data_IF_941874310832
#
_entry.id   IF_941874310832
#
_cell.length_a   1.000
_cell.length_b   1.000
_cell.length_c   1.000
_cell.angle_alpha   90.00
_cell.angle_beta   90.00
_cell.angle_gamma   90.00
#
_symmetry.space_group_name_H-M   'P 1'
#
loop_
_entity.id
_entity.type
_entity.pdbx_description
1 polymer ?
#
# COMPACT_ATOMS: atom_id res chain seq x y z
N UNK A 1 3.70 -3.48 11.83
CA UNK A 1 2.60 -2.67 12.12
C UNK A 1 3.32 -1.18 11.66
N UNK A 2 4.58 -0.75 11.94
CA UNK A 2 5.50 0.37 11.76
C UNK A 2 5.49 0.56 10.25
N UNK A 3 6.27 -0.88 9.03
CA UNK A 3 6.03 -0.20 8.26
C UNK A 3 5.04 0.09 7.02
N UNK A 4 3.60 -0.03 7.41
CA UNK A 4 3.04 0.74 6.13
C UNK A 4 2.85 2.71 6.45
N UNK A 5 3.36 3.15 7.84
CA UNK A 5 3.11 4.20 7.93
C UNK A 5 4.04 5.35 7.80
N UNK A 6 5.04 4.82 7.38
CA UNK A 6 6.52 6.06 7.12
C UNK A 6 6.92 5.70 5.79
N UNK A 7 6.33 5.30 4.75
CA UNK A 7 6.23 6.23 3.52
C UNK A 7 5.31 7.07 3.08
N UNK A 8 5.41 8.41 3.23
CA UNK A 8 5.36 9.85 2.93
C UNK A 8 5.09 9.91 1.29
N UNK A 9 4.02 9.83 0.32
CA UNK A 9 4.06 9.59 -1.29
C UNK A 9 4.37 11.64 -0.93
N UNK A 10 5.54 11.78 -1.77
CA UNK A 10 5.40 13.07 -2.07
C UNK A 10 4.21 13.35 -2.99
N UNK A 11 3.45 13.90 -2.55
CA UNK A 11 2.25 14.51 -3.52
C UNK A 11 3.21 15.84 -4.70
N UNK A 12 3.84 15.17 -5.31
CA UNK A 12 4.47 16.64 -6.82
C UNK A 12 2.63 16.81 -7.42
N UNK A 13 2.68 18.30 -6.80
CA UNK A 13 1.48 18.83 -7.55
C UNK A 13 2.28 19.63 -8.63
N UNK A 14 1.66 18.73 -9.39
CA UNK A 14 1.86 19.20 -11.10
C UNK A 14 0.94 19.80 -11.74
N UNK A 15 0.95 21.46 -11.94
CA UNK A 15 0.16 22.16 -11.88
C UNK A 15 -0.02 22.37 -13.40
N UNK A 16 -1.02 21.30 -14.05
CA UNK A 16 -1.77 21.81 -14.84
C UNK A 16 -2.28 22.91 -15.52
N UNK A 17 -1.87 23.61 -16.49
CA UNK A 17 -2.26 25.11 -17.45
C UNK A 17 -2.90 24.29 -18.50
N UNK A 18 -4.53 24.72 -18.09
CA UNK A 18 -5.31 24.22 -19.47
C UNK A 18 -5.88 25.95 -19.77
N UNK A 19 -5.66 26.43 -20.35
CA UNK A 19 -6.06 27.42 -20.72
C UNK A 19 -5.93 28.70 -19.70
N UNK A 20 -6.85 29.79 -19.15
CA UNK A 20 -6.18 30.56 -18.07
C UNK A 20 -6.42 30.22 -16.36
N UNK A 21 -6.83 28.93 -16.30
CA UNK A 21 -7.26 28.63 -14.74
C UNK A 21 -5.87 27.77 -13.90
N UNK A 22 -5.48 27.31 -12.71
CA UNK A 22 -4.46 26.38 -12.60
C UNK A 22 -5.37 25.40 -11.84
N UNK A 23 -5.43 24.04 -12.44
CA UNK A 23 -5.91 22.95 -11.92
C UNK A 23 -4.95 22.24 -11.52
N UNK A 24 -4.96 22.07 -9.84
CA UNK A 24 -4.02 21.37 -8.93
C UNK A 24 -4.71 19.75 -9.25
N UNK A 25 -3.86 18.70 -9.40
CA UNK A 25 -4.17 17.38 -9.39
C UNK A 25 -3.30 16.68 -8.72
N UNK A 26 -4.13 16.18 -7.73
CA UNK A 26 -3.70 15.01 -7.01
C UNK A 26 -3.74 14.18 -7.04
N UNK A 27 -2.13 13.56 -7.44
CA UNK A 27 -1.91 12.47 -7.90
C UNK A 27 -1.73 11.36 -6.89
N UNK A 28 -2.67 9.84 -7.18
CA UNK A 28 -2.38 8.34 -6.60
C UNK A 28 -2.19 7.51 -7.60
N UNK A 29 -1.13 6.74 -7.51
CA UNK A 29 -0.65 5.97 -8.42
C UNK A 29 -0.88 4.73 -8.30
N UNK A 30 -1.39 4.14 -7.11
CA UNK A 30 -1.67 2.69 -6.81
C UNK A 30 -3.13 2.48 -6.85
N UNK A 31 -3.92 3.09 -7.43
CA UNK A 31 -5.75 2.67 -7.80
C UNK A 31 -6.27 2.65 -5.95
N UNK A 32 -5.51 2.34 -4.96
CA UNK A 32 -6.30 3.22 -3.98
C UNK A 32 -5.80 4.26 -3.62
N UNK A 33 -7.21 4.99 -3.58
CA UNK A 33 -6.87 6.72 -2.91
C UNK A 33 -6.17 6.61 -1.49
N UNK A 34 -4.54 6.81 -1.73
CA UNK A 34 -3.83 6.70 -0.08
C UNK A 34 -4.37 7.92 0.35
N UNK A 35 -4.83 9.66 -0.22
CA UNK A 35 -5.08 10.72 0.47
C UNK A 35 -6.86 10.00 0.77
N UNK A 36 -7.78 9.34 0.44
CA UNK A 36 -8.73 9.64 1.19
C UNK A 36 -8.54 8.26 2.49
N UNK A 37 -7.70 7.30 2.68
CA UNK A 37 -7.35 6.82 3.70
C UNK A 37 -6.66 7.52 4.58
N UNK A 38 -5.52 8.55 4.69
CA UNK A 38 -5.20 8.89 5.35
C UNK A 38 -6.50 10.53 5.58
N UNK A 39 -6.73 11.39 4.94
CA UNK A 39 -7.68 12.02 5.26
C UNK A 39 -8.90 11.19 6.52
N UNK A 40 -9.27 10.02 6.32
CA UNK A 40 -10.28 9.26 7.36
C UNK A 40 -9.68 8.80 8.27
N UNK A 41 -8.50 8.59 8.43
CA UNK A 41 -7.99 7.70 9.98
C UNK A 41 -7.13 8.65 10.06
N UNK A 42 -6.23 9.44 9.63
CA UNK A 42 -5.27 10.15 10.47
C UNK A 42 -4.84 11.94 9.94
N UNK A 43 -6.12 12.52 9.71
CA UNK A 43 -6.07 13.77 8.87
C UNK A 43 -6.01 14.55 10.24
N UNK A 44 -6.09 14.57 10.82
CA UNK A 44 -6.64 15.44 12.37
C UNK A 44 -4.85 15.67 13.05
N UNK A 45 -3.73 14.76 12.51
CA UNK A 45 -2.73 15.19 13.03
C UNK A 45 -1.75 15.84 12.39
N UNK A 46 -1.25 16.63 13.15
CA UNK A 46 -0.23 18.38 12.55
C UNK A 46 0.89 17.81 12.16
N UNK A 47 1.74 16.72 12.67
CA UNK A 47 3.00 16.19 11.85
C UNK A 47 2.56 14.45 11.73
N UNK A 48 1.85 13.70 11.22
CA UNK A 48 2.24 12.03 10.45
C UNK A 48 3.26 11.90 10.37
N UNK A 49 3.79 12.22 9.70
CA UNK A 49 5.46 11.75 9.39
C UNK A 49 6.21 11.28 10.53
N UNK A 50 6.31 12.10 11.15
CA UNK A 50 6.78 12.02 13.21
C UNK A 50 6.32 11.60 13.83
N UNK A 51 5.05 12.03 14.26
CA UNK A 51 4.09 11.54 15.82
C UNK A 51 3.34 10.44 15.32
N UNK A 52 3.32 9.57 14.11
CA UNK A 52 3.09 8.29 14.17
C UNK A 52 3.94 6.88 14.83
N UNK A 53 5.41 6.91 14.10
CA UNK A 53 6.34 6.27 14.13
C UNK A 53 6.89 6.33 15.33
N UNK A 54 6.79 7.24 16.08
CA UNK A 54 7.43 7.69 17.71
C UNK A 54 6.14 7.29 18.62
N UNK A 55 4.89 7.66 18.42
CA UNK A 55 3.60 7.16 19.19
C UNK A 55 3.60 5.90 19.04
N UNK A 56 3.77 4.83 17.92
CA UNK A 56 3.41 3.87 18.03
C UNK A 56 4.49 3.14 19.27
N UNK A 57 5.89 3.67 18.97
CA UNK A 57 7.06 2.37 19.29
C UNK A 57 6.73 3.06 20.85
N UNK A 58 6.47 4.01 21.38
CA UNK A 58 6.15 4.59 22.91
C UNK A 58 5.49 3.58 23.37
N UNK A 59 4.35 3.51 22.87
CA UNK A 59 2.82 3.28 23.26
C UNK A 59 3.37 1.74 23.31
N UNK A 60 4.07 0.67 22.26
CA UNK A 60 3.73 -0.54 22.53
C UNK A 60 5.11 -1.11 23.27
N UNK A 61 6.25 0.23 23.74
CA UNK A 61 6.98 -0.34 24.61
C UNK A 61 6.57 -0.24 26.20
N UNK A 62 5.95 1.28 26.08
CA UNK A 62 5.37 0.87 27.50
C UNK A 62 4.31 -0.16 27.97
N UNK A 63 3.15 -0.32 27.19
CA UNK A 63 2.40 -1.40 27.36
C UNK A 63 2.65 -3.36 27.52
N UNK A 64 3.84 -3.19 26.68
CA UNK A 64 4.84 -4.12 26.94
C UNK A 64 5.62 -4.21 28.51
N UNK A 65 6.41 -3.11 29.07
CA UNK A 65 6.68 -2.93 30.15
C UNK A 65 5.81 -3.23 31.46
N UNK A 66 4.64 -2.45 30.91
CA UNK A 66 3.37 -2.51 32.17
C UNK A 66 2.74 -3.99 32.25
N UNK A 67 2.94 -5.20 30.78
CA UNK A 67 2.73 -6.05 31.22
C UNK A 67 3.37 -7.11 31.76
N UNK A 68 4.31 -7.18 31.45
CA UNK A 68 5.70 -7.89 32.04
C UNK A 68 6.17 -7.31 33.44
N UNK A 69 5.58 -5.88 34.06
CA UNK A 69 5.58 -6.28 35.79
C UNK A 69 4.47 -6.28 35.96
N UNK A 70 3.40 -6.18 35.67
CA UNK A 70 2.16 -7.31 35.92
C UNK A 70 2.38 -8.91 36.28
N UNK A 71 2.80 -9.35 34.97
CA UNK A 71 2.97 -10.68 35.11
C UNK A 71 4.29 -10.92 36.30
N UNK A 72 5.12 -10.31 36.54
CA UNK A 72 5.93 -10.03 37.67
C UNK A 72 5.63 -10.22 38.86
N UNK A 73 4.76 -9.08 38.92
CA UNK A 73 3.87 -8.81 40.74
C UNK A 73 2.87 -9.85 40.55
N UNK A 74 2.20 -10.46 40.02
CA UNK A 74 1.13 -11.51 39.91
C UNK A 74 2.16 -13.06 40.35
N UNK A 75 3.11 -13.55 39.28
CA UNK A 75 4.04 -14.47 39.99
C UNK A 75 3.90 -14.47 41.37
N UNK A 76 5.45 -13.55 41.97
CA UNK A 76 5.11 -13.08 43.33
C UNK A 76 4.28 -13.37 44.24
N UNK A 77 3.08 -12.72 43.95
CA UNK A 77 1.87 -12.35 45.08
C UNK A 77 0.57 -13.55 45.03
N UNK A 78 0.41 -14.56 44.06
CA UNK A 78 -0.96 -14.63 43.51
C UNK A 78 -0.55 -16.39 43.75
N UNK A 79 -1.34 -17.27 44.39
CA UNK A 79 -1.42 -18.48 44.39
C UNK A 79 -1.73 -19.66 43.20
N UNK A 80 -1.30 -20.35 42.85
CA UNK A 80 -1.48 -21.11 41.58
C UNK A 80 -3.02 -21.24 41.22
N UNK A 81 -3.84 -21.85 42.96
CA UNK A 81 -5.12 -22.10 42.87
C UNK A 81 -6.07 -21.19 42.53
N UNK A 82 -5.46 -19.83 42.76
CA UNK A 82 -6.35 -19.10 42.47
C UNK A 82 -5.97 -18.60 40.94
N UNK A 83 -5.53 -18.04 40.57
CA UNK A 83 -5.05 -17.81 39.09
C UNK A 83 -5.75 -18.93 38.15
N UNK A 84 -5.52 -20.20 38.30
CA UNK A 84 -6.18 -21.74 37.71
C UNK A 84 -8.10 -21.18 38.20
N UNK A 85 -8.36 -21.09 38.90
CA UNK A 85 -9.74 -20.90 39.77
C UNK A 85 -10.71 -19.58 38.82
N UNK A 86 -10.02 -18.51 38.92
CA UNK A 86 -10.75 -17.36 38.63
C UNK A 86 -10.39 -16.68 37.77
N UNK A 87 -11.07 -16.47 36.59
CA UNK A 87 -10.63 -15.50 35.78
C UNK A 87 -11.04 -13.58 36.11
N UNK A 88 -11.65 -14.10 37.14
CA UNK A 88 -11.71 -12.24 37.64
C UNK A 88 -11.06 -11.91 39.19
N UNK A 89 -9.98 -12.59 39.59
CA UNK A 89 -8.75 -13.06 40.60
C UNK A 89 -8.51 -11.36 40.97
N UNK A 90 -8.28 -10.73 39.83
CA UNK A 90 -7.79 -9.13 40.35
C UNK A 90 -9.19 -8.69 41.18
N UNK A 91 -10.09 -8.51 41.33
CA UNK A 91 -10.98 -8.53 42.04
C UNK A 91 -10.54 -8.76 43.04
N UNK A 92 -10.05 -9.44 43.59
CA UNK A 92 -9.86 -10.02 45.10
C UNK A 92 -9.00 -9.61 45.47
N UNK A 93 -7.65 -9.22 44.78
CA UNK A 93 -6.68 -8.56 45.17
C UNK A 93 -6.63 -6.88 45.76
N UNK A 94 -7.51 -6.51 44.48
CA UNK A 94 -7.77 -5.00 44.48
C UNK A 94 -8.22 -4.14 46.10
N UNK A 95 -7.54 -3.79 46.56
CA UNK A 95 -7.51 -2.49 47.61
C UNK A 95 -9.68 -2.38 47.78
N UNK A 96 -9.55 -2.18 46.32
CA UNK A 96 -11.10 -1.79 46.75
C UNK A 96 -12.08 -2.52 45.14
N UNK A 97 -12.52 -3.82 45.63
CA UNK A 97 -13.27 -4.64 44.45
C UNK A 97 -13.54 -3.81 43.47
N UNK A 98 -14.51 -2.74 43.67
CA UNK A 98 -15.74 -2.44 42.39
C UNK A 98 -14.85 -1.62 41.25
N UNK A 99 -13.19 -1.30 41.55
CA UNK A 99 -12.55 -0.28 40.60
C UNK A 99 -12.31 -0.97 39.61
N UNK A 100 -11.56 -2.25 39.77
CA UNK A 100 -11.37 -3.41 38.82
C UNK A 100 -12.42 -3.75 37.79
N UNK A 101 -13.94 -3.42 38.11
CA UNK A 101 -14.51 -3.92 37.31
C UNK A 101 -14.96 -2.98 36.38
N UNK A 102 -15.13 -1.33 37.45
CA UNK A 102 -14.72 -0.12 36.39
C UNK A 102 -14.15 0.48 35.16
N UNK A 103 -12.64 -0.23 35.56
CA UNK A 103 -11.99 -0.21 34.97
C UNK A 103 -12.11 -1.39 33.54
N UNK A 104 -12.46 -2.15 33.88
CA UNK A 104 -12.72 -3.33 32.68
C UNK A 104 -13.52 -2.81 31.48
N UNK A 105 -15.03 -2.22 32.33
CA UNK A 105 -16.17 -1.45 31.41
C UNK A 105 -15.61 -0.55 31.04
N UNK A 106 -14.82 0.35 31.48
CA UNK A 106 -14.15 1.97 31.03
C UNK A 106 -13.30 1.50 29.94
N UNK A 107 -12.17 0.16 30.08
CA UNK A 107 -11.01 0.08 28.96
C UNK A 107 -12.17 -0.57 27.90
N UNK A 108 -13.05 -2.09 27.94
CA UNK A 108 -13.52 -2.56 27.22
C UNK A 108 -14.70 -1.91 25.73
N UNK A 109 -15.56 -0.54 26.83
CA UNK A 109 -16.02 0.11 25.76
C UNK A 109 -15.12 0.91 24.71
N UNK A 110 -14.06 1.80 25.92
CA UNK A 110 -13.24 2.39 24.62
C UNK A 110 -12.61 1.72 23.75
N UNK A 111 -12.36 0.65 24.01
CA UNK A 111 -11.41 0.07 22.81
C UNK A 111 -12.95 -0.63 21.64
N UNK A 112 -13.83 -1.00 22.10
CA UNK A 112 -14.30 -1.57 21.12
C UNK A 112 -15.12 0.22 20.25
N UNK A 113 -15.63 1.33 21.23
CA UNK A 113 -15.28 2.51 20.20
C UNK A 113 -14.69 2.62 19.14
N UNK A 114 -13.63 2.63 19.87
CA UNK A 114 -12.33 3.04 19.22
C UNK A 114 -11.98 2.44 17.64
N UNK A 115 -12.50 0.90 17.98
CA UNK A 115 -12.30 -0.31 16.80
C UNK A 115 -13.02 0.17 15.69
N UNK A 116 -14.80 0.23 16.81
CA UNK A 116 -15.67 0.53 15.82
C UNK A 116 -15.79 2.05 14.37
N UNK A 117 -15.35 2.91 15.12
CA UNK A 117 -15.06 3.98 14.08
C UNK A 117 -13.93 4.02 13.63
N UNK A 118 -12.80 3.44 13.82
CA UNK A 118 -12.06 3.21 12.96
C UNK A 118 -12.09 2.37 11.73
N UNK A 119 -12.82 0.97 12.10
CA UNK A 119 -13.12 -0.27 11.35
C UNK A 119 -14.50 0.64 10.03
N UNK A 120 -15.35 1.28 10.53
CA UNK A 120 -16.60 2.24 9.93
C UNK A 120 -15.76 3.23 8.85
N UNK A 121 -14.29 3.83 9.17
CA UNK A 121 -13.27 4.52 8.20
C UNK A 121 -12.87 4.27 7.20
N UNK A 122 -12.20 2.75 7.92
CA UNK A 122 -11.79 2.42 6.57
C UNK A 122 -12.75 1.60 5.60
N UNK A 123 -13.73 1.07 6.12
CA UNK A 123 -14.60 0.56 4.71
C UNK A 123 -15.50 1.65 4.36
N UNK A 124 -15.30 2.49 4.61
CA UNK A 124 -15.98 4.07 3.67
C UNK A 124 -14.61 3.98 2.86
N UNK A 125 -13.45 4.46 3.23
CA UNK A 125 -12.63 4.85 2.07
C UNK A 125 -12.89 3.61 1.27
N UNK A 126 -12.50 2.26 1.67
CA UNK A 126 -12.31 1.34 0.79
C UNK A 126 -13.72 1.15 -0.76
N UNK A 127 -15.06 1.55 0.44
CA UNK A 127 -16.31 1.81 -1.05
C UNK A 127 -16.05 3.43 -1.58
N UNK A 128 -15.25 4.32 -1.41
CA UNK A 128 -14.87 5.79 -2.01
C UNK A 128 -13.81 5.22 -3.35
N UNK A 129 -13.35 3.83 -3.11
CA UNK A 129 -12.47 3.69 -4.11
C UNK A 129 -12.93 2.54 -5.42
N UNK A 130 -14.49 2.67 -5.02
CA UNK A 130 -15.43 1.54 -5.89
C UNK A 130 -14.84 0.32 -6.31
N UNK A 131 -13.75 -0.12 -5.36
CA UNK A 131 -12.93 -1.70 -6.00
C UNK A 131 -14.30 -2.55 -5.66
N UNK A 132 -14.88 -2.64 -5.06
CA UNK A 132 -15.78 -3.58 -4.49
C UNK A 132 -17.28 -3.18 -4.99
N UNK A 133 -17.41 -1.92 -5.98
CA UNK A 133 -18.19 -1.56 -6.89
C UNK A 133 -20.18 -1.60 -5.90
N UNK A 134 -20.94 -3.20 -5.92
CA UNK A 134 -22.29 -3.26 -6.28
C UNK A 134 -22.09 -3.06 -4.54
N UNK A 135 -20.86 -4.01 -3.22
CA UNK A 135 -21.81 -4.63 -2.11
C UNK A 135 -21.44 -3.39 -0.80
N UNK A 136 -20.44 -2.34 -1.76
CA UNK A 136 -20.06 -1.20 -0.88
C UNK A 136 -20.45 0.17 -1.33
N UNK A 137 -21.38 0.26 -2.51
CA UNK A 137 -21.68 1.57 -2.86
C UNK A 137 -22.32 1.76 -1.69
N UNK A 138 -23.49 1.41 -0.88
CA UNK A 138 -23.93 2.09 0.49
C UNK A 138 -23.22 2.74 1.38
N UNK A 139 -22.28 2.53 1.57
CA UNK A 139 -20.97 3.05 2.76
C UNK A 139 -20.53 3.92 2.23
N UNK A 140 -20.55 4.64 1.17
CA UNK A 140 -20.37 6.27 0.33
C UNK A 140 -20.75 7.29 0.87
N UNK A 141 -22.34 6.56 1.46
CA UNK A 141 -23.21 7.73 1.86
C UNK A 141 -22.58 8.34 3.47
N UNK A 142 -22.21 9.53 3.27
CA UNK A 142 -21.59 10.46 4.41
C UNK A 142 -23.00 11.46 4.73
N UNK A 143 -23.05 11.81 6.05
CA UNK A 143 -23.94 13.10 6.71
C UNK A 143 -23.28 14.61 6.13
N UNK A 144 -24.54 15.51 6.71
CA UNK A 144 -24.15 16.71 6.33
C UNK A 144 -23.08 17.18 7.13
N UNK A 145 -22.20 16.80 7.90
CA UNK A 145 -20.91 16.79 9.08
C UNK A 145 -20.25 15.94 8.05
N UNK A 146 -19.85 15.55 6.92
CA UNK A 146 -19.11 14.17 6.67
C UNK A 146 -18.61 13.22 7.07
N UNK A 147 -19.62 12.94 7.89
CA UNK A 147 -19.33 11.81 9.03
C UNK A 147 -20.32 10.38 8.06
N UNK A 148 -19.46 9.11 8.05
CA UNK A 148 -20.06 8.26 6.86
C UNK A 148 -20.69 6.46 7.75
N UNK A 149 -22.25 7.42 8.31
CA UNK A 149 -22.76 6.62 8.92
C UNK A 149 -23.22 5.34 8.60
N UNK A 150 -23.39 4.88 7.36
CA UNK A 150 -23.74 4.38 6.78
C UNK A 150 -22.68 2.55 6.96
N UNK A 151 -21.68 3.64 6.93
CA UNK A 151 -20.55 2.36 7.19
C UNK A 151 -20.58 2.28 8.32
N UNK A 152 -20.66 3.05 9.24
CA UNK A 152 -20.98 2.36 10.86
C UNK A 152 -22.05 1.56 11.19
N UNK A 153 -23.17 1.66 10.36
CA UNK A 153 -24.32 1.06 10.38
C UNK A 153 -23.76 -0.37 9.94
N UNK A 154 -23.17 -0.90 8.92
CA UNK A 154 -22.34 -1.90 8.48
C UNK A 154 -21.69 -2.46 9.12
N UNK A 155 -20.44 -1.89 9.77
CA UNK A 155 -19.70 -2.53 10.52
C UNK A 155 -20.24 -3.05 11.93
N UNK A 156 -21.58 -2.24 12.70
CA UNK A 156 -21.94 -2.47 13.32
C UNK A 156 -23.16 -4.15 13.35
N UNK A 157 -23.56 -4.12 12.52
CA UNK A 157 -24.54 -5.29 11.72
C UNK A 157 -23.22 -6.64 11.79
N UNK A 158 -22.20 -6.28 11.18
CA UNK A 158 -21.45 -7.56 10.82
C UNK A 158 -20.74 -8.05 12.23
N UNK A 159 -20.65 -7.09 13.15
CA UNK A 159 -20.23 -7.22 14.30
C UNK A 159 -21.35 -8.19 15.13
N UNK A 160 -22.76 -7.57 14.91
CA UNK A 160 -23.34 -8.43 15.95
C UNK A 160 -23.61 -10.06 15.02
N UNK A 161 -23.84 -10.19 13.62
CA UNK A 161 -23.50 -11.47 13.56
C UNK A 161 -22.48 -12.32 14.02
N UNK A 162 -21.25 -11.34 13.89
CA UNK A 162 -20.38 -12.55 14.68
C UNK A 162 -20.27 -12.71 16.24
N UNK A 163 -20.99 -12.07 16.79
CA UNK A 163 -21.22 -12.07 18.27
C UNK A 163 -22.86 -12.91 18.10
N UNK A 164 -23.46 -12.90 17.52
CA UNK A 164 -24.66 -14.09 17.62
C UNK A 164 -24.19 -15.35 17.19
N UNK A 165 -23.00 -15.91 16.52
CA UNK A 165 -22.68 -17.02 16.16
C UNK A 165 -21.65 -17.59 16.93
N UNK A 166 -21.29 -17.32 18.24
CA UNK A 166 -20.77 -18.61 19.45
C UNK A 166 -20.13 -17.85 20.60
N UNK A 167 -19.69 -19.06 21.25
CA UNK A 167 -18.34 -18.65 22.05
C UNK A 167 -16.98 -18.11 22.33
N UNK A 168 -16.88 -17.20 22.95
CA UNK A 168 -15.82 -15.65 23.10
C UNK A 168 -14.29 -16.33 22.92
N UNK A 169 -14.19 -17.62 23.79
CA UNK A 169 -12.88 -17.73 23.36
C UNK A 169 -12.09 -18.54 21.36
N UNK A 170 -13.37 -18.61 20.72
CA UNK A 170 -13.09 -19.31 19.53
C UNK A 170 -13.31 -17.80 18.48
N UNK A 171 -13.95 -17.25 19.09
CA UNK A 171 -14.52 -15.84 18.30
C UNK A 171 -12.93 -14.64 19.09
N UNK A 172 -12.30 -15.02 19.89
CA UNK A 172 -10.93 -14.40 19.89
C UNK A 172 -10.01 -15.09 18.90
N UNK A 173 -9.83 -16.47 18.90
CA UNK A 173 -8.60 -16.91 18.51
C UNK A 173 -9.41 -16.31 16.56
N UNK A 174 -10.43 -16.86 16.16
CA UNK A 174 -10.33 -15.78 14.54
C UNK A 174 -9.93 -14.42 14.65
N UNK A 175 -10.47 -13.85 15.42
CA UNK A 175 -9.72 -11.91 15.28
C UNK A 175 -8.39 -12.49 15.90
N UNK A 176 -7.11 -12.58 16.59
CA UNK A 176 -6.22 -12.41 16.81
C UNK A 176 -5.34 -13.57 14.91
N UNK A 177 -6.29 -14.39 14.16
CA UNK A 177 -5.59 -14.66 12.68
C UNK A 177 -5.64 -13.65 11.72
N UNK A 178 -6.98 -12.94 12.02
CA UNK A 178 -7.15 -11.91 11.34
C UNK A 178 -6.48 -10.65 11.32
N UNK A 179 -5.72 -10.31 12.76
CA UNK A 179 -4.82 -9.23 12.55
C UNK A 179 -3.66 -9.62 12.49
N UNK A 180 -2.89 -10.44 12.50
CA UNK A 180 -1.76 -11.69 12.25
C UNK A 180 -1.87 -11.34 10.62
N UNK A 181 -2.84 -11.73 10.08
CA UNK A 181 -3.03 -11.78 8.27
C UNK A 181 -2.93 -10.12 7.81
N UNK A 182 -3.52 -9.50 8.66
CA UNK A 182 -3.26 -7.80 8.12
C UNK A 182 -1.90 -7.29 7.81
N UNK A 183 -1.16 -7.64 9.50
CA UNK A 183 0.14 -7.88 9.67
C UNK A 183 1.22 -8.03 8.84
N UNK A 184 1.20 -9.31 8.55
CA UNK A 184 1.75 -10.18 7.61
C UNK A 184 1.73 -9.69 5.82
N UNK A 185 0.41 -9.02 5.62
CA UNK A 185 0.12 -8.48 4.00
C UNK A 185 0.92 -7.31 4.26
N UNK A 186 0.79 -6.29 5.00
CA UNK A 186 1.61 -5.11 5.29
C UNK A 186 3.19 -5.30 5.15
N UNK A 187 3.47 -6.47 6.09
CA UNK A 187 5.21 -6.22 5.83
C UNK A 187 5.74 -7.25 4.82
N UNK A 188 4.37 -8.62 4.18
CA UNK A 188 4.86 -8.52 2.65
C UNK A 188 4.92 -7.35 1.35
N UNK A 189 4.00 -6.41 1.29
CA UNK A 189 3.66 -5.38 0.28
C UNK A 189 4.95 -4.64 0.69
N UNK A 190 5.58 -4.45 2.29
CA UNK A 190 6.55 -3.32 2.34
C UNK A 190 8.13 -4.43 1.79
N UNK A 191 8.36 -5.27 2.05
CA UNK A 191 9.42 -6.63 1.27
C UNK A 191 8.95 -6.47 0.01
N UNK A 192 8.16 -6.44 -0.51
CA UNK A 192 8.00 -6.46 -2.04
C UNK A 192 8.38 -5.04 -2.63
N UNK A 193 7.92 -4.19 -2.16
CA UNK A 193 8.54 -2.96 -2.85
C UNK A 193 10.09 -2.31 -2.48
N UNK A 194 10.20 -2.90 -1.17
CA UNK A 194 11.74 -2.81 -1.07
C UNK A 194 12.84 -3.75 -1.89
N UNK A 195 12.79 -4.83 -2.19
CA UNK A 195 13.00 -5.87 -3.39
C UNK A 195 12.79 -5.37 -4.80
N UNK A 196 11.44 -4.79 -5.14
CA UNK A 196 11.20 -4.33 -6.52
C UNK A 196 12.46 -3.25 -6.40
N UNK A 197 12.67 -2.26 -5.59
CA UNK A 197 13.28 -0.95 -5.47
C UNK A 197 12.56 -0.24 -6.43
N UNK A 198 11.49 0.10 -6.00
CA UNK A 198 10.22 0.62 -6.31
C UNK A 198 10.48 2.41 -6.49
N UNK A 199 10.91 3.20 -7.74
CA UNK A 199 11.08 4.47 -7.40
C UNK A 199 10.34 5.41 -5.90
N UNK A 200 9.06 5.35 -5.66
CA UNK A 200 8.57 6.16 -5.18
C UNK A 200 8.88 5.51 -3.47
N UNK A 201 9.17 4.47 -3.66
CA UNK A 201 8.93 3.51 -1.88
C UNK A 201 10.73 4.43 -1.38
N UNK A 202 10.54 5.63 -0.33
CA UNK A 202 12.00 5.50 -0.06
C UNK A 202 11.24 6.34 1.30
N UNK A 203 11.40 4.50 2.55
CA UNK A 203 11.26 4.60 3.92
C UNK A 203 12.21 5.52 4.14
N UNK A 204 11.64 6.63 5.34
CA UNK A 204 12.63 7.69 6.14
C UNK A 204 12.87 7.10 7.45
N UNK A 205 12.18 5.99 7.82
CA UNK A 205 12.43 5.32 9.13
C UNK A 205 13.87 4.72 9.03
N UNK A 206 14.63 5.21 9.93
CA UNK A 206 16.01 4.92 10.61
C UNK A 206 15.89 2.93 10.51
N UNK A 207 14.80 2.23 11.55
CA UNK A 207 14.97 1.13 11.88
C UNK A 207 14.55 0.18 11.32
N UNK A 208 13.70 1.17 9.45
CA UNK A 208 12.81 0.21 9.06
C UNK A 208 13.79 -1.03 8.24
N UNK A 209 14.41 -1.99 7.77
CA UNK A 209 15.10 -3.10 6.57
C UNK A 209 13.97 -3.66 6.21
N UNK A 210 14.75 -3.82 5.14
CA UNK A 210 14.19 -5.83 4.36
C UNK A 210 14.16 -7.04 5.44
N UNK A 211 14.72 -6.96 6.00
CA UNK A 211 14.77 -8.46 7.18
C UNK A 211 14.47 -8.03 8.54
N UNK A 212 13.50 -6.62 8.81
CA UNK A 212 12.80 -6.57 10.03
C UNK A 212 11.39 -6.74 9.31
N UNK A 213 11.17 -6.70 8.08
CA UNK A 213 9.54 -7.34 7.48
C UNK A 213 9.72 -8.44 7.33
N UNK A 214 10.71 -9.33 6.86
CA UNK A 214 11.00 -10.78 7.11
C UNK A 214 10.54 -11.35 8.36
N UNK A 215 11.54 -11.27 8.97
CA UNK A 215 10.96 -11.10 10.51
C UNK A 215 9.39 -11.10 10.81
N UNK A 216 9.07 -9.82 10.83
CA UNK A 216 7.26 -9.87 10.96
C UNK A 216 6.53 -10.43 10.01
N UNK A 217 6.88 -11.01 9.22
CA UNK A 217 6.11 -12.15 8.13
C UNK A 217 6.23 -13.26 8.76
N UNK A 218 7.26 -14.09 8.93
CA UNK A 218 7.86 -15.15 9.63
C UNK A 218 6.84 -15.54 11.11
N UNK A 219 6.84 -13.97 12.03
CA UNK A 219 6.71 -14.07 13.63
C UNK A 219 5.09 -14.59 12.90
N UNK A 220 4.63 -13.73 12.16
CA UNK A 220 2.98 -13.53 11.77
C UNK A 220 2.89 -15.02 11.29
N UNK A 221 3.15 -15.54 10.70
CA UNK A 221 3.27 -16.97 10.45
C UNK A 221 3.00 -18.26 11.35
N UNK A 222 4.47 -18.27 12.05
CA UNK A 222 4.14 -19.16 13.18
C UNK A 222 3.60 -18.99 14.51
N UNK A 223 3.28 -17.68 14.44
CA UNK A 223 1.51 -17.15 15.63
C UNK A 223 0.06 -17.51 14.85
N UNK A 224 -0.07 -17.35 13.81
CA UNK A 224 -0.70 -18.31 13.30
C UNK A 224 -1.56 -19.61 13.31
N UNK A 225 -0.07 -20.43 13.34
CA UNK A 225 -0.50 -21.94 13.13
C UNK A 225 0.05 -22.27 14.24
N UNK A 226 0.51 -21.65 15.55
CA UNK A 226 0.53 -21.98 16.96
C UNK A 226 -0.87 -21.95 17.73
N UNK A 227 -1.52 -20.75 16.69
CA UNK A 227 -3.14 -20.44 17.30
C UNK A 227 -4.03 -21.81 17.09
N UNK A 228 -4.40 -21.76 15.77
CA UNK A 228 -4.82 -22.96 15.07
C UNK A 228 -4.22 -22.73 13.71
N UNK A 229 -3.96 -23.99 13.61
CA UNK A 229 -3.94 -24.81 11.67
C UNK A 229 -4.91 -24.75 10.98
N UNK A 230 -5.93 -24.90 11.22
CA UNK A 230 -7.28 -25.13 10.41
C UNK A 230 -7.76 -23.44 9.85
N UNK A 231 -8.14 -22.36 10.84
CA UNK A 231 -8.09 -21.36 10.76
C UNK A 231 -7.30 -20.46 10.16
N UNK A 232 -5.85 -20.78 10.19
CA UNK A 232 -4.86 -20.25 9.58
C UNK A 232 -4.70 -20.64 8.22
N UNK A 233 -5.11 -21.74 7.65
CA UNK A 233 -4.72 -22.12 6.66
C UNK A 233 -6.14 -21.51 6.13
N UNK A 234 -7.54 -21.49 6.28
CA UNK A 234 -8.78 -20.69 5.76
C UNK A 234 -8.24 -19.40 5.31
N UNK A 235 -7.80 -18.98 6.41
CA UNK A 235 -7.11 -16.90 6.61
C UNK A 235 -6.52 -17.07 5.12
N UNK A 236 -5.15 -17.71 4.98
CA UNK A 236 -4.05 -17.61 3.99
C UNK A 236 -4.93 -18.20 2.92
N UNK A 237 -5.98 -18.51 2.57
CA UNK A 237 -6.83 -19.00 1.35
C UNK A 237 -7.57 -17.89 0.81
N UNK A 238 -7.83 -16.89 1.89
CA UNK A 238 -8.79 -15.81 2.12
C UNK A 238 -8.23 -14.78 1.38
N UNK A 239 -7.33 -14.43 2.33
CA UNK A 239 -6.14 -13.53 1.74
C UNK A 239 -5.80 -13.58 0.03
N UNK A 240 -5.71 -14.51 -0.61
CA UNK A 240 -4.67 -15.18 -1.57
C UNK A 240 -6.38 -14.73 -2.34
N UNK A 241 -7.51 -14.72 -2.06
CA UNK A 241 -8.13 -14.73 -3.05
C UNK A 241 -8.72 -13.46 -2.85
N UNK A 242 -8.33 -12.76 -1.63
CA UNK A 242 -8.74 -10.96 -1.96
C UNK A 242 -7.66 -10.51 -3.08
N UNK A 243 -6.08 -10.86 -2.44
CA UNK A 243 -5.30 -10.30 -3.70
C UNK A 243 -5.71 -10.41 -5.36
N UNK A 244 -6.14 -11.85 -5.64
CA UNK A 244 -6.65 -12.05 -6.79
C UNK A 244 -7.90 -11.42 -7.34
N UNK A 245 -9.06 -11.48 -6.71
CA UNK A 245 -9.58 -10.47 -6.53
C UNK A 245 -9.36 -8.71 -6.74
N UNK A 246 -8.87 -8.40 -6.15
CA UNK A 246 -8.33 -7.09 -6.35
C UNK A 246 -7.80 -6.73 -7.63
N UNK A 247 -6.64 -8.29 -7.87
CA UNK A 247 -5.50 -8.11 -9.19
C UNK A 247 -6.78 -7.77 -10.46
N UNK A 248 -7.74 -9.12 -10.70
CA UNK A 248 -8.73 -8.83 -11.71
C UNK A 248 -9.58 -7.67 -11.95
N UNK A 249 -10.07 -7.07 -10.52
CA UNK A 249 -10.94 -5.76 -10.42
C UNK A 249 -10.08 -4.15 -10.53
N UNK A 250 -8.99 -4.14 -9.93
CA UNK A 250 -8.21 -2.96 -9.95
C UNK A 250 -8.64 -2.68 -11.59
N UNK A 251 -8.95 -1.47 -11.84
CA UNK A 251 -8.94 -0.08 -13.33
C UNK A 251 -7.67 0.12 -13.69
N UNK A 252 -8.04 -0.02 -15.02
CA UNK A 252 -6.59 0.58 -15.62
C UNK A 252 -6.59 2.19 -15.68
N UNK A 253 -5.69 2.26 -14.62
CA UNK A 253 -5.45 4.05 -14.56
C UNK A 253 -4.55 4.16 -16.00
N UNK A 254 -5.28 5.13 -15.88
CA UNK A 254 -4.68 6.25 -17.46
C UNK A 254 -3.40 6.96 -16.58
N UNK A 255 -2.46 7.06 -15.60
CA UNK A 255 -1.67 7.76 -15.23
C UNK A 255 -0.46 6.28 -15.41
N UNK A 256 0.21 5.84 -15.82
CA UNK A 256 1.20 5.07 -15.96
C UNK A 256 1.21 3.63 -14.57
N UNK A 257 1.62 2.64 -15.29
CA UNK A 257 1.37 1.27 -14.50
C UNK A 257 2.54 1.34 -13.36
N UNK A 258 2.56 1.17 -12.30
CA UNK A 258 3.77 0.72 -11.43
C UNK A 258 4.97 -0.09 -11.92
N UNK A 259 4.57 -1.23 -13.20
CA UNK A 259 5.22 -1.37 -14.01
C UNK A 259 6.30 -0.62 -14.82
N UNK A 260 5.86 0.25 -15.36
CA UNK A 260 5.99 1.30 -16.50
C UNK A 260 7.31 2.39 -15.35
N UNK A 261 6.46 2.36 -14.05
CA UNK A 261 7.28 3.18 -13.33
C UNK A 261 8.80 2.52 -13.42
N UNK A 262 8.94 1.33 -12.60
CA UNK A 262 9.80 0.22 -12.68
C UNK A 262 10.44 0.09 -13.44
N UNK A 263 10.20 -0.21 -14.59
CA UNK A 263 11.09 0.06 -16.14
C UNK A 263 11.93 1.42 -16.09
N UNK A 264 11.09 2.45 -15.91
CA UNK A 264 11.92 3.40 -16.11
C UNK A 264 12.79 3.97 -14.86
N UNK A 265 13.02 3.45 -13.80
CA UNK A 265 14.01 3.45 -13.12
C UNK A 265 15.26 2.37 -13.43
N UNK A 266 14.39 1.00 -13.57
CA UNK A 266 15.49 0.02 -14.44
C UNK A 266 16.33 0.54 -15.47
N UNK A 267 15.87 1.45 -16.43
CA UNK A 267 16.31 1.87 -17.40
C UNK A 267 17.26 3.09 -17.55
N UNK A 268 17.05 3.64 -16.11
CA UNK A 268 17.94 4.73 -15.75
C UNK A 268 18.70 4.08 -15.25
N UNK A 269 18.64 3.19 -14.17
CA UNK A 269 20.04 2.90 -13.48
C UNK A 269 21.35 2.49 -14.50
N UNK A 270 20.57 1.05 -15.40
CA UNK A 270 21.29 0.62 -16.66
C UNK A 270 22.01 2.27 -17.36
N UNK A 271 21.16 2.84 -17.89
CA UNK A 271 22.04 4.24 -18.60
C UNK A 271 23.14 4.91 -17.88
N UNK A 272 22.72 4.76 -16.46
CA UNK A 272 23.87 5.39 -15.53
C UNK A 272 25.35 4.74 -15.19
N UNK A 273 24.80 3.60 -15.38
CA UNK A 273 26.19 1.97 -15.30
C UNK A 273 26.37 2.71 -16.55
N UNK A 274 25.90 2.80 -17.62
CA UNK A 274 26.90 2.86 -19.07
C UNK A 274 28.14 3.28 -18.99
N UNK A 275 29.10 3.46 -18.68
CA UNK A 275 30.34 4.49 -18.53
C UNK A 275 30.65 4.20 -20.23
N UNK A 276 30.29 5.76 -20.77
CA UNK A 276 30.82 5.54 -22.33
C UNK A 276 32.01 6.12 -22.63
N UNK A 277 32.71 6.21 -21.52
CA UNK A 277 34.70 6.69 -21.45
C UNK A 277 34.99 5.39 -21.82
N UNK A 278 34.72 4.15 -20.82
CA UNK A 278 35.36 3.01 -21.25
C UNK A 278 35.08 2.72 -23.05
N UNK A 279 35.61 3.02 -23.93
CA UNK A 279 35.07 2.55 -25.27
C UNK A 279 36.47 1.27 -25.00
N UNK A 280 35.95 0.18 -25.10
CA UNK A 280 36.57 -0.99 -25.43
C UNK A 280 36.98 -1.17 -26.49
N UNK A 281 37.88 -1.09 -27.07
CA UNK A 281 38.30 -1.00 -28.59
C UNK A 281 38.05 -2.84 -29.29
N UNK A 282 38.08 -3.60 -28.26
CA UNK A 282 37.46 -4.86 -28.51
C UNK A 282 36.23 -5.08 -29.00
N UNK A 283 35.28 -4.54 -28.67
CA UNK A 283 33.75 -4.50 -28.83
C UNK A 283 33.52 -3.63 -29.33
N UNK A 284 33.41 -3.43 -30.34
CA UNK A 284 32.91 -2.66 -31.31
C UNK A 284 31.37 -2.82 -31.47
N UNK A 285 29.96 -1.84 -31.27
CA UNK A 285 29.00 -2.07 -31.67
C UNK A 285 28.76 -0.51 -32.21
N UNK A 286 27.49 -0.56 -33.66
CA UNK A 286 27.43 0.26 -34.14
C UNK A 286 26.12 0.59 -33.77
N UNK A 287 26.52 2.43 -33.38
CA UNK A 287 25.19 3.18 -33.56
C UNK A 287 24.98 3.59 -34.36
N UNK A 288 23.73 3.44 -34.84
CA UNK A 288 22.86 4.01 -35.92
C UNK A 288 22.24 5.15 -35.70
N UNK A 289 22.34 6.30 -36.33
CA UNK A 289 21.34 7.16 -36.58
C UNK A 289 20.83 7.67 -38.09
N UNK A 290 19.94 6.79 -38.54
CA UNK A 290 19.02 7.16 -39.88
C UNK A 290 18.77 7.64 -40.22
N UNK A 291 18.91 8.62 -41.37
CA UNK A 291 18.22 10.16 -41.97
C UNK A 291 17.43 9.38 -42.77
N UNK A 292 16.26 9.83 -42.44
CA UNK A 292 15.11 9.99 -43.28
C UNK A 292 14.15 10.60 -43.75
N UNK A 293 14.14 11.47 -45.05
CA UNK A 293 12.94 11.96 -45.33
C UNK A 293 11.71 12.21 -45.26
N UNK A 294 11.37 10.70 -45.86
CA UNK A 294 10.16 9.90 -45.58
C UNK A 294 9.81 9.04 -45.30
N UNK A 295 9.37 8.31 -44.05
CA UNK A 295 9.35 7.06 -43.52
C UNK A 295 9.00 5.95 -44.53
N UNK A 296 7.29 6.32 -45.15
CA UNK A 296 6.88 5.61 -46.13
C UNK A 296 7.43 5.12 -47.54
N UNK A 297 8.50 6.06 -48.17
CA UNK A 297 9.17 5.81 -49.25
C UNK A 297 10.63 5.46 -48.77
N UNK A 298 10.94 4.94 -47.46
CA UNK A 298 12.17 4.35 -46.91
C UNK A 298 12.11 3.22 -46.37
N UNK A 299 10.71 2.95 -46.51
CA UNK A 299 10.57 1.56 -45.66
C UNK A 299 11.88 0.27 -45.65
N UNK A 300 12.13 -0.07 -46.96
CA UNK A 300 13.40 -0.90 -47.40
C UNK A 300 14.65 -0.73 -46.48
N UNK A 301 15.02 0.83 -47.00
CA UNK A 301 16.13 1.29 -45.88
C UNK A 301 15.95 0.84 -44.41
N UNK A 302 14.93 1.12 -43.91
CA UNK A 302 14.80 0.72 -42.47
C UNK A 302 14.67 -1.00 -41.70
N UNK A 303 13.98 -1.55 -42.92
CA UNK A 303 14.15 -2.84 -42.64
C UNK A 303 15.41 -3.47 -42.58
N UNK A 304 16.77 -2.73 -43.78
CA UNK A 304 17.93 -3.35 -43.94
C UNK A 304 18.61 -2.73 -42.51
N UNK A 305 18.77 -1.59 -42.08
CA UNK A 305 19.27 -1.55 -40.99
C UNK A 305 18.72 -2.08 -39.54
N UNK A 306 17.48 -2.33 -39.54
CA UNK A 306 16.88 -3.17 -38.42
C UNK A 306 17.56 -4.37 -38.28
N UNK A 307 17.42 -5.35 -39.90
CA UNK A 307 17.79 -6.28 -40.18
C UNK A 307 19.73 -6.57 -39.63
N UNK A 308 20.31 -5.45 -40.02
CA UNK A 308 21.68 -4.95 -39.36
C UNK A 308 21.76 -4.97 -38.08
N UNK A 309 20.83 -4.41 -37.40
CA UNK A 309 20.93 -4.43 -35.93
C UNK A 309 20.35 -5.28 -35.12
N UNK A 310 19.88 -6.52 -36.03
CA UNK A 310 18.97 -7.94 -35.27
C UNK A 310 18.18 -6.97 -33.81
N UNK A 311 17.41 -5.95 -34.34
CA UNK A 311 16.40 -5.77 -33.53
C UNK A 311 16.75 -4.15 -32.17
N UNK A 312 18.06 -4.43 -32.40
CA UNK A 312 18.75 -3.48 -31.45
C UNK A 312 18.18 -1.86 -31.61
N UNK A 313 18.70 -1.45 -30.60
CA UNK A 313 18.81 0.58 -30.74
C UNK A 313 19.65 1.32 -31.78
N UNK A 314 18.34 1.68 -32.93
CA UNK A 314 18.84 2.70 -33.89
C UNK A 314 17.74 4.01 -33.89
N UNK A 315 18.18 5.18 -34.01
CA UNK A 315 17.90 6.34 -34.09
C UNK A 315 17.35 6.74 -35.81
N UNK A 316 15.98 7.22 -35.86
CA UNK A 316 15.63 7.79 -37.07
C UNK A 316 15.39 9.42 -37.18
N UNK A 317 16.42 9.95 -37.92
CA UNK A 317 15.84 11.50 -37.73
C UNK A 317 15.22 11.97 -39.10
N UNK A 318 14.86 12.79 -38.25
CA UNK A 318 13.67 13.59 -39.64
C UNK A 318 14.07 15.19 -39.65
N UNK A 319 14.08 15.80 -41.01
CA UNK A 319 14.69 17.17 -40.61
C UNK A 319 13.67 17.87 -41.63
N UNK A 320 12.25 18.57 -41.09
CA UNK A 320 11.67 19.66 -41.71
C UNK A 320 12.43 20.50 -41.72
N UNK A 321 12.57 21.58 -43.08
CA UNK A 321 12.63 22.74 -42.84
C UNK A 321 11.49 23.63 -43.14
N UNK A 322 11.56 24.67 -42.17
CA UNK A 322 10.71 25.93 -42.28
C UNK A 322 10.51 26.35 -40.55
N UNK A 323 9.63 27.32 -40.25
CA UNK A 323 9.56 28.33 -39.31
C UNK A 323 8.69 27.29 -38.42
N UNK A 324 9.37 27.01 -36.86
CA UNK A 324 8.82 26.35 -35.92
C UNK A 324 7.46 26.75 -35.34
N UNK A 325 7.09 28.07 -35.79
CA UNK A 325 5.69 28.76 -35.33
C UNK A 325 4.60 28.15 -36.05
N UNK A 326 4.85 28.55 -37.26
CA UNK A 326 4.03 27.72 -38.26
C UNK A 326 3.53 26.60 -38.39
N UNK A 327 4.80 25.74 -38.04
CA UNK A 327 4.77 23.93 -38.34
C UNK A 327 4.39 23.21 -37.12
N UNK A 328 3.56 23.68 -36.14
CA UNK A 328 3.48 22.76 -34.89
C UNK A 328 2.06 22.13 -35.36
N UNK A 329 1.29 22.99 -36.03
CA UNK A 329 0.14 21.44 -36.98
C UNK A 329 0.59 20.70 -37.61
N UNK A 330 1.76 20.85 -38.31
CA UNK A 330 2.14 19.89 -39.33
C UNK A 330 2.73 18.69 -38.64
N UNK A 331 3.53 19.20 -37.87
CA UNK A 331 4.31 17.77 -36.55
C UNK A 331 3.75 17.33 -36.16
N UNK A 332 2.17 17.50 -35.84
CA UNK A 332 0.63 16.47 -34.94
C UNK A 332 0.61 15.50 -37.08
N UNK A 333 0.76 15.62 -37.61
CA UNK A 333 0.37 14.61 -38.91
C UNK A 333 1.50 14.22 -38.98
N UNK A 334 3.06 14.70 -39.30
CA UNK A 334 4.35 14.15 -38.98
C UNK A 334 3.83 12.84 -38.50
N UNK A 335 3.82 13.10 -37.06
CA UNK A 335 3.66 12.52 -36.03
C UNK A 335 2.73 11.18 -35.69
N UNK A 336 1.78 11.05 -37.10
CA UNK A 336 0.78 10.13 -37.18
C UNK A 336 1.63 9.08 -38.05
N UNK A 337 2.23 9.33 -39.19
CA UNK A 337 3.12 8.59 -40.18
C UNK A 337 4.16 7.87 -39.46
N UNK A 338 4.46 8.35 -38.53
CA UNK A 338 5.63 7.32 -37.50
C UNK A 338 5.17 6.35 -37.05
N UNK A 339 3.75 6.64 -36.54
CA UNK A 339 3.57 5.75 -35.51
C UNK A 339 2.46 4.70 -36.48
N UNK A 340 3.49 4.24 -37.39
CA UNK A 340 3.21 2.64 -37.77
C UNK A 340 3.71 1.90 -37.09
N UNK A 341 2.47 0.81 -36.57
CA UNK A 341 3.40 0.25 -35.56
C UNK A 341 3.79 -1.26 -37.09
N UNK A 342 5.47 -1.12 -36.39
CA UNK A 342 6.05 -2.78 -37.16
C UNK A 342 5.81 -3.83 -37.30
N UNK A 343 4.53 -4.14 -37.10
CA UNK A 343 3.47 -5.07 -37.06
C UNK A 343 2.58 -5.49 -37.95
N UNK A 344 2.38 -4.95 -39.22
CA UNK A 344 1.74 -5.14 -40.63
C UNK A 344 2.96 -5.44 -41.81
#
# INVERSE_FOLDING_TARGET
MVSFFVVSPKTVVIVRQVGNESQSIYTNYTGFSMATLRENLWGDLKNPSYAIPKGTVIAVIYTFLVYLLLCFLVSFTCDRMLLKGDYVFFRQINIWPPFVVIGVYAASLSASMSTLIGASRILHALACDELFGVILAPAKKTSKTGNPWVAVLYTWLMVQCVLFAGKLNTIAGVVTIFFLMAYAAVDLACLALEWASAPNFRPTFQLFSWHTCLLGIISCLVMMFLINPAYASCGIVLMLALLVVIHYRSPTSSWGYISQALIFHQVRKYLLLLDVRKEHVKFWRPQILLMVANPRTSAQLITFINDLKKGGLFVLGHVQIGDLGKMAPCLRSVRSDYNVTLYD
#
